data_IF_841063383831
#
_entry.id   IF_841063383831
#
_cell.length_a   1.000
_cell.length_b   1.000
_cell.length_c   1.000
_cell.angle_alpha   90.00
_cell.angle_beta   90.00
_cell.angle_gamma   90.00
#
_symmetry.space_group_name_H-M   'P 1'
#
loop_
_entity.id
_entity.type
_entity.pdbx_description
1 polymer ?
#
# COMPACT_ATOMS: atom_id res chain seq x y z
N UNK A 1 -2.83 0.03 -8.34
CA UNK A 1 -1.67 -0.01 -9.34
C UNK A 1 -0.89 -0.64 -8.88
N UNK A 2 0.03 -1.62 -9.02
CA UNK A 2 1.03 -2.73 -8.54
C UNK A 2 2.26 -2.51 -10.03
N UNK A 3 3.35 -3.18 -9.04
CA UNK A 3 4.70 -2.62 -10.26
C UNK A 3 4.36 -3.49 -11.52
N UNK A 4 3.86 -4.57 -11.49
CA UNK A 4 3.18 -4.96 -12.92
C UNK A 4 2.70 -4.07 -13.92
N UNK A 5 2.01 -2.89 -13.54
CA UNK A 5 1.07 -2.65 -14.27
C UNK A 5 1.38 -1.01 -14.65
N UNK A 6 2.61 -1.09 -14.39
CA UNK A 6 3.72 0.22 -14.85
C UNK A 6 4.03 -0.26 -16.34
N UNK A 7 4.26 0.38 -17.29
CA UNK A 7 4.91 -0.25 -18.50
C UNK A 7 6.25 0.14 -18.29
N UNK A 8 7.22 -0.60 -18.95
CA UNK A 8 8.76 -0.79 -18.80
C UNK A 8 9.14 -1.37 -17.28
N UNK A 9 7.85 -2.04 -16.66
CA UNK A 9 8.19 -2.48 -14.93
C UNK A 9 8.73 -3.71 -14.87
N UNK A 10 8.74 -4.77 -16.18
CA UNK A 10 9.22 -6.09 -16.34
C UNK A 10 11.19 -5.89 -16.03
N UNK A 11 11.70 -5.02 -16.76
CA UNK A 11 12.99 -4.75 -17.04
C UNK A 11 14.12 -4.33 -15.92
N UNK A 12 13.18 -3.29 -14.84
CA UNK A 12 13.13 -3.02 -13.63
C UNK A 12 12.90 -3.87 -12.04
N UNK A 13 12.04 -4.56 -12.80
CA UNK A 13 11.74 -5.30 -11.63
C UNK A 13 13.01 -6.87 -11.74
N UNK A 14 13.09 -7.04 -12.95
CA UNK A 14 14.27 -7.72 -12.81
C UNK A 14 15.46 -8.06 -12.32
N UNK A 15 15.87 -6.50 -12.20
CA UNK A 15 16.73 -5.88 -11.85
C UNK A 15 16.97 -6.02 -10.24
N UNK A 16 15.86 -5.01 -9.62
CA UNK A 16 15.84 -3.99 -8.71
C UNK A 16 15.66 -5.46 -7.59
N UNK A 17 16.54 -5.24 -6.21
CA UNK A 17 16.31 -5.98 -5.22
C UNK A 17 15.31 -5.82 -4.24
N UNK A 18 14.74 -4.92 -4.20
CA UNK A 18 13.32 -4.33 -3.58
C UNK A 18 12.51 -3.63 -4.53
N UNK A 19 11.30 -4.09 -4.76
CA UNK A 19 9.98 -2.84 -5.13
C UNK A 19 9.16 -2.88 -4.08
N UNK A 20 8.73 -1.44 -4.09
CA UNK A 20 7.28 -1.18 -3.36
C UNK A 20 6.83 -0.11 -4.02
N UNK A 21 5.63 -0.26 -4.16
CA UNK A 21 4.59 0.56 -4.53
C UNK A 21 3.71 1.26 -3.09
N UNK A 22 3.72 2.59 -2.93
CA UNK A 22 3.28 3.48 -2.35
C UNK A 22 1.70 4.20 -2.62
N UNK A 23 0.98 3.83 -1.73
CA UNK A 23 -0.25 4.64 -2.14
C UNK A 23 -0.84 5.06 -0.65
N UNK A 24 -1.91 6.03 -0.82
CA UNK A 24 -2.62 6.86 0.20
C UNK A 24 -3.44 5.67 0.11
N UNK A 25 -3.52 5.34 2.01
CA UNK A 25 -4.26 4.25 2.77
C UNK A 25 -6.20 4.93 2.20
N UNK A 26 -6.33 5.93 2.43
CA UNK A 26 -7.66 5.95 1.97
C UNK A 26 -8.19 5.77 0.56
N UNK A 27 -7.21 5.93 0.07
CA UNK A 27 -7.37 5.41 -1.52
C UNK A 27 -7.26 4.19 -1.76
N UNK A 28 -6.65 3.19 -1.03
CA UNK A 28 -6.71 1.63 -1.23
C UNK A 28 -7.52 0.99 -0.29
N UNK A 29 -7.91 1.40 0.09
CA UNK A 29 -9.04 0.48 1.72
C UNK A 29 -10.55 0.45 1.05
N UNK A 30 -11.00 -0.95 0.98
CA UNK A 30 -12.04 -0.77 0.77
C UNK A 30 -13.45 -0.21 0.84
N UNK A 31 -14.12 0.26 0.06
CA UNK A 31 -15.44 1.10 0.51
C UNK A 31 -16.27 1.18 1.42
N UNK A 32 -16.52 -0.61 1.39
CA UNK A 32 -17.68 -0.86 2.71
C UNK A 32 -16.89 -0.40 3.92
N UNK A 33 -15.48 -0.36 4.31
CA UNK A 33 -14.53 -0.21 5.68
C UNK A 33 -14.56 1.32 6.07
N UNK A 34 -15.22 1.87 5.33
CA UNK A 34 -14.85 3.55 4.95
C UNK A 34 -16.42 3.94 5.37
N UNK A 35 -17.41 3.32 4.95
CA UNK A 35 -18.59 3.72 5.27
C UNK A 35 -19.36 3.54 6.62
N UNK A 36 -18.53 2.17 7.43
CA UNK A 36 -18.85 2.17 8.29
C UNK A 36 -18.37 2.76 9.76
N UNK A 37 -17.28 3.35 9.30
CA UNK A 37 -16.75 4.51 10.48
C UNK A 37 -15.83 5.75 9.66
N UNK A 38 -16.65 6.23 9.17
CA UNK A 38 -16.61 8.09 8.89
C UNK A 38 -15.51 8.71 9.34
N UNK A 39 -14.94 8.92 11.26
CA UNK A 39 -14.20 9.43 11.40
C UNK A 39 -13.12 8.59 11.32
N UNK A 40 -13.00 7.63 11.57
CA UNK A 40 -11.55 6.40 10.80
C UNK A 40 -11.42 6.81 9.62
N UNK A 41 -12.01 6.60 8.60
CA UNK A 41 -11.57 7.03 7.10
C UNK A 41 -10.99 8.33 6.90
N UNK A 42 -11.70 9.40 8.04
CA UNK A 42 -11.23 10.75 7.66
C UNK A 42 -9.34 10.68 8.00
N UNK A 43 -9.30 10.15 8.98
CA UNK A 43 -7.45 9.60 9.54
C UNK A 43 -6.69 9.54 8.32
N UNK A 44 -7.51 7.98 7.67
CA UNK A 44 -6.82 7.44 6.71
C UNK A 44 -5.98 8.22 5.76
N UNK A 45 -7.03 9.52 5.47
CA UNK A 45 -5.76 10.51 4.61
C UNK A 45 -4.44 10.87 5.20
N UNK A 46 -3.78 10.63 6.48
CA UNK A 46 -2.99 11.07 6.42
C UNK A 46 -1.76 9.40 6.91
N UNK A 47 -2.58 8.30 6.23
CA UNK A 47 -1.50 7.37 6.65
C UNK A 47 -1.01 6.33 4.81
N UNK A 48 -0.01 6.05 4.76
CA UNK A 48 0.47 5.65 3.51
C UNK A 48 0.69 4.17 3.83
N UNK A 49 0.33 3.18 2.79
CA UNK A 49 0.59 1.59 2.58
C UNK A 49 1.04 1.66 1.43
N UNK A 50 2.33 0.61 1.94
CA UNK A 50 3.58 -0.11 1.75
C UNK A 50 3.49 -0.83 1.07
N UNK A 51 3.15 -1.22 0.37
CA UNK A 51 3.38 -2.52 -1.13
C UNK A 51 4.48 -3.10 -1.50
N UNK A 52 4.99 -4.24 -0.17
CA UNK A 52 6.13 -5.35 -0.55
C UNK A 52 6.20 -6.01 -2.09
N UNK A 53 6.07 -5.61 -3.64
CA UNK A 53 5.85 -6.21 -4.43
C UNK A 53 7.13 -6.86 -4.91
N UNK A 54 8.56 -6.58 -4.53
CA UNK A 54 9.58 -7.44 -4.81
C UNK A 54 10.10 -7.46 -3.53
N UNK A 55 10.91 -8.23 -3.22
CA UNK A 55 12.02 -8.57 -1.86
C UNK A 55 12.70 -9.89 -2.13
N UNK A 56 14.12 -9.52 -2.69
CA UNK A 56 15.19 -10.73 -3.34
C UNK A 56 15.31 -11.56 -1.80
N UNK A 57 15.64 -10.80 -0.65
CA UNK A 57 16.27 -11.60 -0.22
C UNK A 57 15.41 -11.76 1.44
N UNK A 58 14.17 -11.44 1.05
CA UNK A 58 12.96 -11.43 2.22
C UNK A 58 11.52 -11.71 1.59
N UNK A 59 10.45 -11.70 2.30
CA UNK A 59 9.20 -11.75 1.74
C UNK A 59 8.27 -10.39 1.38
N UNK A 60 7.85 -10.85 0.21
CA UNK A 60 7.34 -10.42 -1.11
C UNK A 60 5.97 -10.32 -0.43
N UNK A 61 5.03 -9.51 -1.16
CA UNK A 61 3.39 -9.73 -1.18
C UNK A 61 2.73 -9.04 0.27
N UNK A 62 3.34 -8.62 0.76
CA UNK A 62 3.40 -8.01 2.63
C UNK A 62 3.05 -6.69 2.49
N UNK A 63 1.88 -5.65 3.21
CA UNK A 63 1.44 -4.78 3.28
C UNK A 63 1.39 -3.91 4.66
N UNK A 64 2.35 -3.31 4.52
CA UNK A 64 2.77 -1.89 5.71
C UNK A 64 2.23 -0.68 5.81
N UNK A 65 1.71 -0.13 6.69
CA UNK A 65 1.11 0.73 7.29
C UNK A 65 1.99 1.86 8.06
N UNK A 66 2.48 3.45 7.54
CA UNK A 66 3.02 4.14 8.02
C UNK A 66 2.07 5.46 8.24
N UNK A 67 2.15 6.39 9.43
CA UNK A 67 1.59 7.78 9.52
C UNK A 67 2.53 8.65 8.53
N UNK A 68 1.87 9.58 8.01
CA UNK A 68 2.54 10.09 7.03
C UNK A 68 2.08 11.71 7.66
N UNK A 69 3.40 12.78 8.25
CA UNK A 69 3.12 13.74 8.34
C UNK A 69 3.76 14.65 7.13
N UNK A 70 2.20 15.47 6.48
CA UNK A 70 2.66 15.84 5.22
C UNK A 70 2.76 16.92 5.48
N UNK A 71 2.58 18.02 6.68
CA UNK A 71 3.14 19.04 6.98
C UNK A 71 4.97 19.07 6.55
N UNK A 72 5.35 18.02 7.36
CA UNK A 72 6.83 18.25 7.50
C UNK A 72 7.50 17.41 6.38
N UNK A 73 6.64 16.38 5.53
CA UNK A 73 7.10 15.66 4.18
C UNK A 73 7.50 13.99 4.87
N UNK A 74 7.45 14.04 5.97
CA UNK A 74 7.99 12.80 6.92
C UNK A 74 7.30 11.69 7.21
N UNK A 75 7.47 10.61 6.82
CA UNK A 75 7.04 8.79 7.56
C UNK A 75 7.26 8.86 8.97
N UNK A 76 6.50 8.56 9.82
CA UNK A 76 7.21 7.90 10.53
C UNK A 76 7.56 6.70 10.85
N UNK A 77 8.82 6.45 11.22
CA UNK A 77 9.60 4.65 10.99
C UNK A 77 8.76 3.79 11.79
N UNK A 78 7.99 3.99 12.47
CA UNK A 78 7.14 3.38 13.26
C UNK A 78 5.99 3.04 12.38
N UNK A 79 5.81 2.00 12.15
CA UNK A 79 4.53 1.37 11.54
C UNK A 79 3.96 0.04 11.44
N UNK A 80 3.43 -0.37 10.89
CA UNK A 80 2.12 -1.64 11.47
C UNK A 80 2.23 -2.55 10.10
N UNK A 81 1.54 -4.09 10.31
CA UNK A 81 0.97 -4.49 9.01
C UNK A 81 -0.28 -3.84 8.98
N UNK A 82 -0.59 -4.11 7.71
CA UNK A 82 -2.18 -3.36 6.87
C UNK A 82 -2.86 -4.80 7.05
N UNK A 83 -3.96 -3.62 8.22
CA UNK A 83 -5.20 -4.96 8.93
C UNK A 83 -6.31 -4.80 7.76
N UNK A 84 -6.98 -3.54 7.28
CA UNK A 84 -7.78 -3.79 6.54
C UNK A 84 -7.91 -4.07 5.16
N UNK A 85 -9.34 -4.13 5.00
CA UNK A 85 -9.42 -4.84 3.42
C UNK A 85 -8.82 -3.98 2.94
N UNK A 86 -7.58 -4.26 1.67
CA UNK A 86 -7.16 -3.13 0.75
C UNK A 86 -7.91 -3.70 -0.69
N UNK A 87 -8.39 -2.56 -1.46
CA UNK A 87 -9.03 -3.11 -2.70
C UNK A 87 -7.85 -3.93 -3.51
N UNK A 88 -7.93 -4.89 -4.03
CA UNK A 88 -6.87 -6.23 -4.33
C UNK A 88 -7.88 -5.87 -5.66
N UNK A 89 -7.10 -6.64 -7.06
CA UNK A 89 -7.04 -6.67 -8.16
C UNK A 89 -7.60 -7.95 -8.67
N UNK A 90 -7.68 -9.01 -7.51
CA UNK A 90 -8.07 -10.84 -7.21
C UNK A 90 -9.60 -10.53 -6.76
N UNK A 91 -10.67 -10.02 -7.90
CA UNK A 91 -11.45 -10.49 -8.12
C UNK A 91 -11.54 -11.75 -8.69
N UNK A 92 -11.63 -12.86 -7.95
CA UNK A 92 -11.56 -14.14 -8.18
C UNK A 92 -12.62 -14.52 -8.44
N UNK A 93 -13.57 -13.90 -9.93
CA UNK A 93 -14.37 -14.28 -10.59
C UNK A 93 -14.89 -15.86 -10.77
N UNK A 94 -15.07 -16.77 -10.20
CA UNK A 94 -15.38 -17.89 -10.29
C UNK A 94 -16.37 -17.85 -12.04
#
# INVERSE_FOLDING_TARGET
VRLYDMRGSSAIQYEADVGIVINNKFSVVSREHIIYNPIQAQSMHNWVVFSVEKNRSGRSGVDLEFHLDAAHFCIEPRGDYVRDRLIDDRVTLE
#
